data_IF_210468105763
#
_entry.id   IF_210468105763
#
_cell.length_a   1.000
_cell.length_b   1.000
_cell.length_c   1.000
_cell.angle_alpha   90.00
_cell.angle_beta   90.00
_cell.angle_gamma   90.00
#
_symmetry.space_group_name_H-M   'P 1'
#
loop_
_entity.id
_entity.type
_entity.pdbx_description
1 polymer ?
#
# COMPACT_ATOMS: atom_id res chain seq x y z
N UNK A 1 27.24 -32.39 -19.30
CA UNK A 1 26.33 -32.12 -19.52
C UNK A 1 24.96 -31.85 -18.67
N UNK A 2 25.11 -32.07 -17.39
CA UNK A 2 24.50 -32.13 -16.23
C UNK A 2 24.25 -30.42 -15.31
N UNK A 3 24.94 -29.52 -15.83
CA UNK A 3 25.49 -28.53 -15.05
C UNK A 3 24.54 -27.26 -15.29
N UNK A 4 23.60 -27.45 -15.95
CA UNK A 4 23.02 -26.39 -16.15
C UNK A 4 20.87 -26.53 -15.71
N UNK A 5 20.83 -27.20 -15.17
CA UNK A 5 19.19 -27.17 -14.60
C UNK A 5 18.93 -26.34 -13.16
N UNK A 6 20.25 -25.40 -13.29
CA UNK A 6 19.48 -23.96 -12.27
C UNK A 6 18.00 -23.42 -12.69
N UNK A 7 16.72 -24.13 -11.41
CA UNK A 7 15.38 -23.79 -11.08
C UNK A 7 15.53 -22.67 -12.09
N UNK A 8 15.01 -22.47 -13.56
CA UNK A 8 14.54 -21.27 -14.07
C UNK A 8 13.21 -21.03 -12.86
N UNK A 9 13.71 -19.60 -13.19
CA UNK A 9 12.70 -18.81 -12.10
C UNK A 9 11.44 -19.12 -12.60
N UNK A 10 9.88 -19.43 -11.71
CA UNK A 10 8.71 -19.20 -11.98
C UNK A 10 8.32 -18.27 -13.20
N UNK A 11 8.74 -17.37 -12.78
CA UNK A 11 8.04 -15.92 -13.35
C UNK A 11 8.28 -15.71 -14.99
N UNK A 12 9.55 -16.79 -15.51
CA UNK A 12 10.13 -17.31 -16.73
C UNK A 12 9.57 -18.38 -17.06
N UNK A 13 9.00 -18.85 -16.53
CA UNK A 13 8.90 -19.94 -17.20
C UNK A 13 7.61 -20.68 -17.45
N UNK A 14 6.36 -20.64 -15.82
CA UNK A 14 4.81 -20.84 -15.85
C UNK A 14 4.14 -20.16 -16.57
N UNK A 15 3.12 -20.49 -17.06
CA UNK A 15 2.15 -20.07 -17.71
C UNK A 15 1.33 -18.71 -17.13
N UNK A 16 1.56 -18.17 -17.98
CA UNK A 16 1.34 -16.40 -17.58
C UNK A 16 -0.45 -16.62 -16.17
N UNK A 17 -1.14 -17.17 -16.77
CA UNK A 17 -2.28 -17.08 -15.86
C UNK A 17 -2.29 -17.83 -14.67
N UNK A 18 -1.91 -18.95 -15.20
CA UNK A 18 -1.48 -19.57 -13.34
C UNK A 18 -0.41 -19.00 -12.73
N UNK A 19 0.84 -18.53 -13.13
CA UNK A 19 1.88 -17.56 -12.29
C UNK A 19 0.84 -16.37 -11.68
N UNK A 20 0.04 -15.61 -11.92
CA UNK A 20 -0.80 -14.39 -12.05
C UNK A 20 -1.47 -14.86 -10.69
N UNK A 21 -2.33 -16.08 -10.73
CA UNK A 21 -3.19 -16.62 -9.87
C UNK A 21 -2.35 -17.02 -8.47
N UNK A 22 -1.11 -17.63 -8.93
CA UNK A 22 -0.34 -18.37 -7.94
C UNK A 22 -0.02 -17.27 -6.83
N UNK A 23 0.24 -16.32 -7.64
CA UNK A 23 1.16 -14.90 -6.88
C UNK A 23 0.55 -13.93 -6.33
N UNK A 24 -0.83 -14.13 -7.18
CA UNK A 24 -1.86 -12.53 -6.39
C UNK A 24 -2.69 -13.39 -5.33
N UNK A 25 -3.12 -14.08 -5.13
CA UNK A 25 -3.85 -15.06 -4.48
C UNK A 25 -3.25 -14.86 -2.99
N UNK A 26 -1.94 -15.19 -2.40
CA UNK A 26 -1.69 -14.92 -1.40
C UNK A 26 -1.73 -13.67 -1.48
N UNK A 27 -1.28 -12.28 -1.80
CA UNK A 27 -1.34 -11.01 -1.96
C UNK A 27 -2.77 -10.61 -1.41
N UNK A 28 -3.41 -10.76 -2.44
CA UNK A 28 -4.89 -10.37 -1.96
C UNK A 28 -5.27 -10.73 -0.68
N UNK A 29 -5.18 -12.29 -0.18
CA UNK A 29 -5.35 -12.57 1.31
C UNK A 29 -4.29 -11.74 2.40
N UNK A 30 -2.88 -11.78 2.25
CA UNK A 30 -2.55 -10.49 2.85
C UNK A 30 -3.21 -8.81 3.06
N UNK A 31 -3.75 -8.98 2.10
CA UNK A 31 -4.01 -7.06 1.95
C UNK A 31 -5.23 -7.14 2.64
N UNK A 32 -6.42 -8.82 2.67
CA UNK A 32 -7.60 -8.56 3.43
C UNK A 32 -7.31 -8.99 5.25
N UNK A 33 -6.28 -9.82 5.25
CA UNK A 33 -6.03 -9.98 6.89
C UNK A 33 -5.42 -8.78 7.10
N UNK A 34 -4.47 -7.79 6.58
CA UNK A 34 -4.27 -6.76 6.96
C UNK A 34 -5.43 -5.46 7.54
N UNK A 35 -6.14 -5.77 6.35
CA UNK A 35 -7.55 -4.81 6.33
C UNK A 35 -8.25 -5.14 7.62
N UNK A 36 -8.70 -6.65 8.07
CA UNK A 36 -8.89 -6.83 9.46
C UNK A 36 -8.67 -6.66 10.50
N UNK A 37 -6.89 -7.00 10.66
CA UNK A 37 -6.14 -6.43 11.65
C UNK A 37 -6.41 -4.73 12.20
N UNK A 38 -6.54 -4.37 11.02
CA UNK A 38 -6.66 -2.42 11.38
C UNK A 38 -8.43 -2.52 11.78
N UNK A 39 -9.30 -3.06 11.42
CA UNK A 39 -10.14 -3.00 11.81
C UNK A 39 -10.33 -3.63 13.61
N UNK A 40 -9.60 -4.52 13.94
CA UNK A 40 -9.78 -5.18 15.40
C UNK A 40 -9.12 -4.10 16.29
N UNK A 41 -7.76 -3.90 15.62
CA UNK A 41 -7.08 -2.83 16.69
C UNK A 41 -7.81 -1.44 17.13
N UNK A 42 -8.28 -0.80 15.93
CA UNK A 42 -9.01 0.26 15.95
C UNK A 42 -10.36 -0.34 16.88
N UNK A 43 -11.00 -1.53 17.16
CA UNK A 43 -11.99 -2.01 18.10
C UNK A 43 -12.00 -2.03 19.65
N UNK A 44 -11.05 -2.44 19.29
CA UNK A 44 -10.00 -3.04 20.79
C UNK A 44 -9.84 -1.25 21.62
N UNK A 45 -9.06 -0.79 20.88
CA UNK A 45 -8.93 0.65 20.98
C UNK A 45 -10.03 1.81 21.70
N UNK A 46 -10.77 1.52 20.62
CA UNK A 46 -12.07 2.19 21.20
C UNK A 46 -12.96 1.92 22.32
N UNK A 47 -12.26 0.89 22.73
CA UNK A 47 -13.19 0.44 24.15
C UNK A 47 -12.31 1.04 25.15
N UNK A 48 -10.72 1.88 24.73
CA UNK A 48 -10.16 2.07 25.89
C UNK A 48 -11.22 3.16 26.50
N UNK A 49 -10.86 4.63 25.48
CA UNK A 49 -11.57 5.73 25.32
C UNK A 49 -11.80 6.18 24.52
N UNK A 50 -13.22 7.51 24.23
CA UNK A 50 -13.08 8.17 23.14
C UNK A 50 -11.35 9.07 22.82
N UNK A 51 -10.80 9.59 23.90
CA UNK A 51 -9.68 10.30 23.94
C UNK A 51 -8.89 9.40 23.63
N UNK A 52 -8.16 8.33 23.72
CA UNK A 52 -7.35 6.93 23.47
C UNK A 52 -7.47 7.05 22.00
N UNK A 53 -9.05 6.65 21.21
CA UNK A 53 -8.82 6.89 19.37
C UNK A 53 -8.31 8.49 19.50
N UNK A 54 -8.82 9.21 19.95
CA UNK A 54 -8.63 10.53 19.31
C UNK A 54 -6.88 10.99 19.48
N UNK A 55 -6.14 10.13 20.45
CA UNK A 55 -4.96 10.49 20.56
C UNK A 55 -4.15 9.35 19.43
N UNK A 56 -4.75 8.36 18.98
CA UNK A 56 -3.90 7.43 17.96
C UNK A 56 -4.35 7.68 16.88
N UNK A 57 -5.50 8.88 16.42
CA UNK A 57 -6.09 9.47 15.06
C UNK A 57 -4.97 10.92 15.05
N UNK A 58 -4.59 11.10 15.89
CA UNK A 58 -3.55 12.65 15.74
C UNK A 58 -2.49 11.95 15.44
N UNK A 59 -2.07 10.52 16.14
CA UNK A 59 -0.54 9.85 15.99
C UNK A 59 -0.50 9.48 14.70
N UNK A 60 -1.44 9.04 13.91
CA UNK A 60 -2.17 8.52 12.26
C UNK A 60 -1.05 9.21 11.28
N UNK A 61 -0.83 10.58 11.22
CA UNK A 61 -0.02 11.25 10.23
C UNK A 61 1.26 10.46 9.89
N UNK A 62 1.88 10.91 11.06
CA UNK A 62 3.16 10.37 11.27
C UNK A 62 3.48 8.92 11.12
N UNK A 63 2.66 8.24 12.07
CA UNK A 63 2.74 6.17 11.45
C UNK A 63 2.61 5.85 9.69
N UNK A 64 1.36 6.80 8.68
CA UNK A 64 1.43 6.76 8.00
C UNK A 64 2.46 7.07 7.09
N UNK A 65 3.71 8.62 7.45
CA UNK A 65 4.69 8.64 7.32
C UNK A 65 5.46 7.68 7.29
N UNK A 66 6.06 7.14 8.06
CA UNK A 66 6.85 5.79 8.46
C UNK A 66 6.45 4.82 7.85
N UNK A 67 5.42 4.33 7.43
CA UNK A 67 4.83 3.73 6.21
C UNK A 67 5.14 3.58 5.29
N UNK A 68 4.70 4.88 4.74
CA UNK A 68 4.92 5.39 3.26
C UNK A 68 6.68 5.22 2.99
N UNK A 69 7.32 5.64 3.71
CA UNK A 69 8.93 5.47 3.29
C UNK A 69 9.26 3.78 3.32
N UNK A 70 8.85 3.17 4.36
CA UNK A 70 9.08 1.35 4.31
C UNK A 70 8.68 0.87 3.16
N UNK A 71 7.48 1.43 2.70
CA UNK A 71 6.43 0.58 1.18
C UNK A 71 7.16 1.34 -0.11
N UNK A 72 7.27 2.55 0.26
CA UNK A 72 8.09 3.26 -0.97
C UNK A 72 9.69 2.56 -1.15
N UNK A 73 10.42 2.72 -0.08
CA UNK A 73 11.81 1.84 -0.73
C UNK A 73 11.33 0.73 -0.95
N UNK A 74 11.04 -0.05 -0.48
CA UNK A 74 11.04 -1.89 -0.75
C UNK A 74 10.11 -2.00 -2.01
N UNK A 75 9.25 -0.94 -2.71
CA UNK A 75 9.16 -0.98 -3.96
C UNK A 75 9.74 -0.93 -4.78
N UNK A 76 10.60 0.24 -4.63
CA UNK A 76 12.05 0.47 -5.59
C UNK A 76 12.97 -0.42 -5.41
N UNK A 77 12.97 -1.09 -4.43
CA UNK A 77 13.77 -2.26 -4.53
C UNK A 77 13.16 -3.49 -4.89
N UNK A 78 12.08 -4.53 -4.81
CA UNK A 78 11.20 -4.87 -5.67
C UNK A 78 11.33 -4.47 -7.12
N UNK A 79 11.25 -3.76 -7.56
CA UNK A 79 10.95 -3.43 -8.87
C UNK A 79 12.85 -3.39 -9.63
N UNK A 80 13.88 -2.71 -9.01
CA UNK A 80 15.36 -2.86 -9.17
C UNK A 80 15.02 -4.43 -9.40
N UNK A 81 14.86 -4.96 -8.34
CA UNK A 81 15.88 -6.72 -7.68
C UNK A 81 14.94 -7.78 -8.96
N UNK A 82 13.47 -7.55 -9.34
CA UNK A 82 12.86 -8.36 -10.38
C UNK A 82 13.55 -7.64 -11.65
N UNK A 83 13.38 -6.79 -12.46
CA UNK A 83 14.36 -6.69 -13.76
C UNK A 83 15.38 -6.84 -13.70
N UNK A 84 16.61 -7.10 -12.65
CA UNK A 84 18.08 -8.16 -12.57
C UNK A 84 17.80 -9.42 -12.55
N UNK A 85 16.65 -9.83 -11.98
CA UNK A 85 16.87 -11.25 -12.05
C UNK A 85 16.11 -11.65 -13.35
N UNK A 86 15.35 -11.22 -14.20
CA UNK A 86 14.61 -11.03 -15.31
C UNK A 86 16.34 -11.00 -16.47
N UNK A 87 16.71 -10.11 -16.36
CA UNK A 87 18.25 -10.15 -16.90
C UNK A 87 19.07 -11.30 -16.46
N UNK A 88 18.75 -12.05 -16.07
CA UNK A 88 19.49 -13.40 -15.30
C UNK A 88 20.77 -12.29 -14.63
N UNK A 89 21.02 -11.60 -14.07
CA UNK A 89 21.82 -11.12 -13.30
C UNK A 89 21.83 -10.88 -11.79
N UNK A 90 21.82 -12.32 -11.31
CA UNK A 90 21.39 -12.30 -10.05
C UNK A 90 22.61 -11.76 -8.77
N UNK A 91 23.54 -11.51 -9.61
CA UNK A 91 24.70 -10.90 -8.40
C UNK A 91 24.07 -9.32 -8.34
N UNK A 92 23.57 -8.63 -9.09
CA UNK A 92 22.88 -7.67 -9.60
C UNK A 92 21.59 -7.66 -8.33
N UNK A 93 20.96 -8.53 -8.66
CA UNK A 93 19.67 -8.32 -7.64
C UNK A 93 20.22 -8.77 -6.11
N UNK A 94 21.13 -9.39 -5.63
CA UNK A 94 21.62 -9.79 -4.45
C UNK A 94 22.08 -8.19 -3.56
N UNK A 95 22.98 -7.54 -4.61
CA UNK A 95 23.13 -5.87 -4.31
C UNK A 95 21.99 -5.36 -4.02
N UNK A 96 21.12 -5.27 -4.76
CA UNK A 96 19.97 -4.61 -4.59
C UNK A 96 19.10 -5.28 -2.73
N UNK A 97 19.00 -6.14 -2.92
CA UNK A 97 18.63 -6.60 -1.62
C UNK A 97 18.94 -5.90 -0.62
N UNK A 98 20.58 -6.10 -0.43
CA UNK A 98 21.43 -5.62 0.55
C UNK A 98 21.61 -4.16 0.79
N UNK A 99 21.32 -3.58 -0.52
CA UNK A 99 21.11 -2.21 -0.46
C UNK A 99 20.13 -1.43 -0.26
N UNK A 100 18.72 -2.17 -0.21
CA UNK A 100 17.85 -1.85 0.05
C UNK A 100 17.08 -2.20 1.63
N UNK A 101 18.04 -3.35 2.10
CA UNK A 101 17.58 -3.70 3.85
C UNK A 101 18.90 -2.73 4.37
N UNK A 102 19.69 -2.35 4.01
CA UNK A 102 20.48 -1.01 4.88
C UNK A 102 19.64 0.30 4.75
N UNK A 103 19.17 0.64 3.53
CA UNK A 103 18.46 2.01 3.35
C UNK A 103 17.05 1.55 4.31
N UNK A 104 16.33 0.63 4.36
CA UNK A 104 15.38 0.66 5.54
C UNK A 104 16.06 0.51 7.09
N UNK A 105 17.03 0.23 7.17
CA UNK A 105 17.47 -0.30 8.10
C UNK A 105 17.89 1.43 8.92
N UNK A 106 18.45 1.98 7.70
CA UNK A 106 18.45 3.56 8.34
C UNK A 106 17.78 4.12 8.55
N UNK A 107 16.77 4.25 7.27
CA UNK A 107 15.34 4.97 7.67
C UNK A 107 14.59 4.23 9.04
N UNK A 108 14.43 3.36 9.30
CA UNK A 108 14.21 2.83 10.50
C UNK A 108 14.73 3.26 12.00
N UNK A 109 16.36 3.37 11.78
CA UNK A 109 16.55 4.31 12.71
C UNK A 109 16.80 5.73 12.78
N UNK A 110 16.66 6.64 11.48
CA UNK A 110 15.92 8.07 11.48
C UNK A 110 14.60 8.02 12.27
N UNK A 111 13.47 7.15 12.00
CA UNK A 111 12.58 7.31 12.52
C UNK A 111 12.75 7.03 13.79
N UNK A 112 13.28 6.15 14.57
CA UNK A 112 13.43 5.70 16.13
C UNK A 112 14.44 7.20 16.79
N UNK A 113 14.89 7.97 16.11
CA UNK A 113 15.67 9.23 17.07
C UNK A 113 14.25 10.41 16.77
N UNK A 114 13.37 10.39 15.55
CA UNK A 114 12.07 11.16 15.77
C UNK A 114 11.36 10.87 16.85
N UNK A 115 11.09 10.01 17.51
CA UNK A 115 10.25 9.26 18.22
C UNK A 115 10.72 9.78 19.25
N UNK A 116 12.07 9.89 19.72
CA UNK A 116 12.54 10.42 21.24
C UNK A 116 11.97 11.92 21.30
N UNK A 117 11.30 12.72 20.16
CA UNK A 117 11.32 14.29 19.75
C UNK A 117 9.70 14.30 19.79
N UNK A 118 9.06 13.27 19.44
CA UNK A 118 7.81 13.42 18.90
C UNK A 118 6.62 14.51 19.87
N UNK A 119 7.33 14.73 21.23
CA UNK A 119 6.12 15.50 22.14
C UNK A 119 5.72 17.10 21.22
N UNK A 120 6.89 18.04 21.17
CA UNK A 120 6.53 19.29 20.50
C UNK A 120 5.82 19.18 19.36
N UNK A 121 5.97 18.18 18.39
CA UNK A 121 4.39 18.07 17.29
C UNK A 121 3.16 17.94 17.68
N UNK A 122 2.88 16.89 18.82
CA UNK A 122 1.69 17.03 19.44
C UNK A 122 1.09 17.73 19.83
N UNK A 123 1.96 19.19 20.48
CA UNK A 123 1.69 20.23 20.78
C UNK A 123 1.13 21.14 19.92
N UNK A 124 1.70 20.62 18.77
CA UNK A 124 0.78 21.71 17.50
C UNK A 124 -0.45 21.07 16.87
N UNK A 125 -1.11 20.02 17.40
CA UNK A 125 -2.60 19.73 16.94
C UNK A 125 -2.88 20.18 18.46
N UNK A 126 -3.18 20.20 19.69
CA UNK A 126 -3.57 19.83 20.79
C UNK A 126 -3.06 20.71 22.03
N UNK A 127 -3.53 21.10 23.23
CA UNK A 127 -2.81 21.69 24.38
C UNK A 127 -3.24 20.81 25.65
N UNK A 128 -4.32 19.61 25.01
CA UNK A 128 -4.60 18.67 26.09
C UNK A 128 -3.31 17.89 26.70
N UNK A 129 -3.03 17.95 28.06
CA UNK A 129 -2.07 16.88 28.19
C UNK A 129 -2.47 15.47 28.01
N UNK A 130 -3.77 15.23 28.44
CA UNK A 130 -4.01 13.48 28.76
C UNK A 130 -3.69 13.40 26.79
N UNK A 131 -4.52 13.87 26.07
CA UNK A 131 -4.03 13.53 24.49
C UNK A 131 -2.36 13.65 24.03
N UNK A 132 -1.77 14.37 24.52
CA UNK A 132 -0.60 14.82 24.68
C UNK A 132 0.14 13.34 24.73
N UNK A 133 -0.10 12.65 25.95
CA UNK A 133 0.36 12.02 26.92
C UNK A 133 0.14 10.08 26.21
N UNK A 134 -0.88 9.97 25.97
CA UNK A 134 -1.47 8.84 25.13
C UNK A 134 -1.25 8.94 23.84
N UNK A 135 -0.99 9.68 22.96
CA UNK A 135 -0.68 10.07 21.60
C UNK A 135 0.97 9.66 21.55
N UNK A 136 1.43 10.39 22.09
CA UNK A 136 3.18 10.08 22.52
C UNK A 136 3.93 8.92 22.53
N UNK A 137 3.06 8.35 23.69
CA UNK A 137 3.15 6.73 24.49
C UNK A 137 2.97 6.07 23.26
N UNK A 138 2.00 6.20 22.50
CA UNK A 138 1.81 4.92 21.39
C UNK A 138 2.47 5.68 20.11
N UNK A 139 2.94 6.95 19.61
CA UNK A 139 3.95 6.74 18.86
C UNK A 139 5.23 6.96 19.08
N UNK A 140 5.90 7.25 20.25
CA UNK A 140 7.35 6.65 20.71
C UNK A 140 7.65 5.52 20.71
N UNK A 141 6.58 4.83 20.97
CA UNK A 141 6.81 3.51 20.77
C UNK A 141 7.06 2.61 19.43
N UNK A 142 5.40 2.91 18.65
CA UNK A 142 5.57 2.75 17.34
C UNK A 142 7.18 3.23 16.44
N UNK A 143 7.73 4.33 16.38
CA UNK A 143 8.77 4.59 15.67
C UNK A 143 9.76 3.97 17.00
N UNK A 144 10.25 4.51 17.65
CA UNK A 144 11.62 3.58 18.64
C UNK A 144 11.27 1.99 18.09
N UNK A 145 10.55 1.38 18.18
CA UNK A 145 10.90 -0.31 17.66
C UNK A 145 10.48 -0.39 16.65
N UNK A 146 10.17 0.82 15.19
CA UNK A 146 9.91 0.78 14.46
C UNK A 146 11.03 -0.31 13.43
N UNK A 147 11.88 -0.75 13.64
CA UNK A 147 12.87 -1.97 13.12
C UNK A 147 11.91 -3.02 12.71
N UNK A 148 11.11 -3.66 13.25
CA UNK A 148 10.31 -4.79 12.36
C UNK A 148 9.88 -4.27 11.32
N UNK A 149 8.86 -3.34 11.40
CA UNK A 149 8.04 -3.25 10.08
C UNK A 149 8.87 -2.76 8.87
N UNK A 150 10.31 -2.14 9.21
CA UNK A 150 11.01 -1.86 8.12
C UNK A 150 11.23 -2.66 7.48
N UNK A 151 12.09 -3.58 8.23
CA UNK A 151 12.35 -5.14 7.91
C UNK A 151 12.08 -6.09 7.04
N UNK A 152 10.73 -6.13 8.09
CA UNK A 152 9.88 -6.93 7.72
C UNK A 152 8.96 -6.81 6.44
N UNK A 153 8.58 -5.76 6.09
CA UNK A 153 8.30 -5.27 4.43
C UNK A 153 9.49 -4.99 3.79
N UNK A 154 10.97 -5.36 4.02
CA UNK A 154 11.83 -5.52 3.13
C UNK A 154 12.22 -6.70 2.54
N UNK A 155 12.22 -7.91 3.64
CA UNK A 155 12.55 -9.12 3.09
C UNK A 155 11.05 -9.72 2.64
N UNK A 156 9.77 -8.66 2.94
CA UNK A 156 8.67 -9.49 2.26
C UNK A 156 8.78 -9.37 0.57
N UNK A 157 9.51 -8.19 0.19
CA UNK A 157 9.50 -7.74 -0.97
C UNK A 157 10.92 -8.43 -1.83
N UNK A 158 11.93 -8.61 -0.95
CA UNK A 158 12.52 -9.94 -1.63
C UNK A 158 12.31 -11.26 -2.09
N UNK A 159 10.99 -11.75 -1.02
CA UNK A 159 10.21 -13.07 -1.55
C UNK A 159 9.45 -12.51 -2.75
N UNK A 160 8.97 -11.20 -2.84
CA UNK A 160 7.73 -11.11 -3.94
C UNK A 160 8.71 -10.99 -5.50
N UNK A 161 9.60 -10.42 -5.34
CA UNK A 161 10.50 -10.32 -6.42
C UNK A 161 11.51 -11.46 -6.97
N UNK A 162 11.34 -13.29 -6.02
CA UNK A 162 11.48 -13.97 -6.36
C UNK A 162 9.95 -14.75 -6.89
N UNK A 163 9.26 -14.40 -6.75
CA UNK A 163 7.94 -15.16 -6.75
C UNK A 163 7.20 -15.88 -6.28
N UNK A 164 7.92 -15.64 -4.64
CA UNK A 164 7.69 -16.30 -3.30
C UNK A 164 6.72 -15.76 -3.10
N UNK A 165 5.30 -15.17 -3.50
CA UNK A 165 4.33 -14.29 -2.53
C UNK A 165 3.78 -14.93 -1.27
N UNK A 166 3.69 -16.80 -1.92
CA UNK A 166 2.95 -17.19 -0.64
C UNK A 166 4.31 -16.83 0.34
N UNK A 167 5.35 -17.38 0.49
CA UNK A 167 6.36 -17.24 1.83
C UNK A 167 5.94 -15.64 2.34
N UNK A 168 5.30 -14.47 1.76
CA UNK A 168 5.23 -13.29 1.94
C UNK A 168 3.95 -13.08 2.76
N UNK A 169 3.25 -13.67 2.42
CA UNK A 169 2.00 -13.58 2.91
C UNK A 169 2.00 -14.15 4.54
N UNK A 170 2.57 -15.49 4.74
CA UNK A 170 2.90 -16.17 5.77
C UNK A 170 3.14 -15.08 6.93
N UNK A 171 4.28 -14.72 6.29
CA UNK A 171 5.54 -13.87 7.63
C UNK A 171 4.20 -12.53 8.21
N UNK A 172 3.47 -11.84 7.05
CA UNK A 172 2.62 -11.42 7.50
C UNK A 172 0.75 -11.58 8.06
N UNK A 173 0.65 -12.99 8.25
CA UNK A 173 -0.25 -13.96 8.64
C UNK A 173 0.40 -13.91 10.45
N UNK A 174 1.32 -14.84 10.48
CA UNK A 174 1.81 -14.51 11.83
C UNK A 174 2.35 -13.54 12.53
N UNK A 175 2.69 -12.17 12.07
CA UNK A 175 2.53 -10.84 12.66
C UNK A 175 1.12 -10.49 12.74
N UNK A 176 0.04 -10.64 12.25
CA UNK A 176 -1.41 -9.92 12.15
C UNK A 176 -2.14 -11.20 13.42
N UNK A 177 -1.96 -12.36 13.59
CA UNK A 177 -2.16 -13.24 14.60
C UNK A 177 -1.93 -13.00 15.75
N UNK A 178 -0.84 -13.05 15.98
CA UNK A 178 0.15 -12.35 16.96
C UNK A 178 -0.02 -10.51 17.45
N UNK A 179 -0.36 -10.01 16.94
CA UNK A 179 -0.84 -8.78 17.16
C UNK A 179 -2.35 -8.87 17.67
N UNK A 180 -3.34 -9.63 16.77
CA UNK A 180 -4.42 -10.11 17.37
C UNK A 180 -4.94 -10.28 18.68
N UNK A 181 -3.62 -11.42 18.81
CA UNK A 181 -4.07 -12.12 20.10
C UNK A 181 -3.66 -10.96 21.37
N UNK A 182 -2.46 -10.25 21.10
CA UNK A 182 -1.95 -9.46 22.22
C UNK A 182 -2.48 -8.50 22.30
N UNK A 183 -3.32 -7.69 21.55
CA UNK A 183 -3.66 -6.39 21.87
C UNK A 183 -4.92 -6.37 22.80
N UNK A 184 -5.87 -7.68 22.97
CA UNK A 184 -6.79 -7.52 24.59
C UNK A 184 -5.77 -7.96 25.52
N UNK A 185 -4.85 -8.47 25.02
CA UNK A 185 -4.12 -9.12 26.67
C UNK A 185 -3.18 -7.98 27.01
N UNK A 186 -3.15 -7.18 26.33
CA UNK A 186 -1.98 -6.21 27.18
C UNK A 186 -2.89 -4.41 26.91
N UNK A 187 -3.80 -4.89 26.34
CA UNK A 187 -4.35 -3.60 26.64
C UNK A 187 -5.02 -3.39 27.84
N UNK A 188 -5.81 -4.47 28.32
CA UNK A 188 -6.59 -4.53 29.49
C UNK A 188 -6.12 -5.39 30.57
N UNK A 189 -4.72 -5.76 30.08
CA UNK A 189 -3.91 -6.41 31.45
C UNK A 189 -4.41 -7.71 31.34
N UNK A 190 -5.03 -8.71 30.85
CA UNK A 190 -5.56 -10.41 30.84
C UNK A 190 -4.02 -11.00 31.17
N UNK A 191 -4.45 -12.26 32.40
CA UNK A 191 -3.55 -12.88 32.58
C UNK A 191 -1.97 -12.28 32.73
N UNK A 192 -0.85 -12.34 32.65
CA UNK A 192 0.57 -12.41 32.98
C UNK A 192 0.77 -10.33 32.87
N UNK A 193 -0.28 -9.67 31.62
CA UNK A 193 0.27 -8.67 31.29
C UNK A 193 -0.51 -7.69 32.25
N UNK A 194 0.60 -6.41 33.06
CA UNK A 194 -0.45 -5.50 33.56
C UNK A 194 -1.47 -4.71 32.38
N UNK A 195 -2.29 -3.89 32.84
CA UNK A 195 -3.34 -2.81 31.78
C UNK A 195 -2.19 -1.94 31.70
N UNK A 196 -2.05 -1.56 29.95
CA UNK A 196 -1.24 -0.97 29.79
C UNK A 196 -2.31 0.12 28.61
N UNK A 197 -3.23 -0.17 28.31
CA UNK A 197 -4.17 1.13 27.86
C UNK A 197 -3.61 0.68 26.07
N UNK A 198 -3.67 2.32 26.20
CA UNK A 198 -2.75 2.79 24.25
C UNK A 198 -1.25 2.50 24.51
N UNK A 199 -0.69 2.28 25.22
CA UNK A 199 0.31 1.92 24.85
C UNK A 199 0.45 0.37 24.93
N UNK A 200 -0.08 -0.60 25.53
CA UNK A 200 -0.98 -1.90 25.37
C UNK A 200 -0.87 -2.01 23.44
N UNK A 201 -1.50 -1.60 22.96
CA UNK A 201 -1.89 -1.47 21.43
C UNK A 201 -0.89 -0.93 20.80
N UNK A 202 0.22 -0.17 21.32
CA UNK A 202 1.43 -0.08 20.95
C UNK A 202 2.24 -1.08 20.85
N UNK A 203 2.44 -1.45 21.83
CA UNK A 203 3.26 -2.58 21.90
C UNK A 203 2.68 -4.44 21.37
N UNK A 204 1.65 -4.06 21.40
CA UNK A 204 1.64 -5.74 20.93
C UNK A 204 1.17 -5.43 19.20
N UNK A 205 0.90 -4.30 18.32
CA UNK A 205 1.49 -4.00 17.08
C UNK A 205 3.07 -4.40 16.98
N UNK A 206 3.69 -3.64 17.70
CA UNK A 206 5.27 -3.38 17.78
C UNK A 206 6.06 -5.22 17.53
N UNK A 207 5.51 -5.98 18.70
CA UNK A 207 5.91 -7.35 18.95
C UNK A 207 5.01 -8.31 17.55
N UNK A 208 3.82 -7.97 17.34
CA UNK A 208 3.53 -8.73 15.74
C UNK A 208 4.31 -8.25 14.59
N UNK A 209 5.04 -7.17 15.00
CA UNK A 209 5.63 -6.96 13.23
C UNK A 209 7.04 -7.32 13.64
N UNK A 210 7.61 -7.72 14.69
CA UNK A 210 8.82 -7.88 14.68
C UNK A 210 9.09 -9.78 15.26
N UNK A 211 8.05 -9.97 15.62
CA UNK A 211 7.68 -11.80 15.01
C UNK A 211 7.70 -11.79 13.70
N UNK A 212 7.16 -10.90 13.11
CA UNK A 212 6.91 -11.04 11.35
C UNK A 212 8.00 -11.16 10.97
N UNK A 213 9.31 -9.77 11.24
CA UNK A 213 9.79 -9.61 11.01
C UNK A 213 11.30 -10.90 10.90
N UNK A 214 10.96 -11.28 12.19
CA UNK A 214 11.83 -12.38 12.42
C UNK A 214 11.77 -14.17 11.39
N UNK A 215 10.16 -14.16 11.01
CA UNK A 215 9.96 -15.31 10.61
C UNK A 215 10.38 -14.82 8.84
N UNK A 216 10.13 -13.86 8.31
CA UNK A 216 10.58 -13.12 7.40
C UNK A 216 12.03 -13.29 6.92
N UNK A 217 12.97 -13.10 8.17
CA UNK A 217 14.39 -12.91 8.16
C UNK A 217 14.62 -14.56 8.12
N UNK A 218 14.35 -15.33 8.75
CA UNK A 218 14.12 -16.65 8.91
C UNK A 218 14.15 -17.51 7.33
N UNK A 219 12.66 -16.82 6.82
CA UNK A 219 12.02 -17.48 5.32
C UNK A 219 13.35 -17.20 4.09
N UNK A 220 13.65 -15.91 4.42
CA UNK A 220 14.89 -15.50 3.58
C UNK A 220 16.65 -15.97 3.39
N UNK A 221 16.65 -15.95 5.09
CA UNK A 221 18.12 -16.85 5.37
C UNK A 221 18.04 -18.45 5.07
N UNK A 222 17.36 -19.09 5.70
CA UNK A 222 17.60 -20.45 5.99
C UNK A 222 17.21 -20.87 4.65
N UNK A 223 16.49 -20.24 3.89
CA UNK A 223 16.18 -21.45 2.30
C UNK A 223 17.51 -21.08 1.70
N UNK A 224 17.48 -21.89 0.50
CA UNK A 224 18.40 -21.77 -0.83
C UNK A 224 17.22 -20.43 -1.87
N UNK A 225 17.79 -19.35 -2.23
CA UNK A 225 17.26 -18.83 -3.04
C UNK A 225 18.00 -17.98 -3.98
N UNK A 226 17.74 -17.68 -4.94
CA UNK A 226 17.92 -16.88 -6.09
C UNK A 226 18.46 -15.89 -5.99
N UNK A 227 18.69 -15.22 -4.99
CA UNK A 227 19.00 -13.77 -4.24
C UNK A 227 19.65 -14.47 -3.02
N UNK A 228 21.22 -14.09 -2.96
CA UNK A 228 21.69 -14.36 -1.94
C UNK A 228 22.19 -12.83 -1.05
N UNK A 229 21.67 -12.76 0.20
CA UNK A 229 22.26 -11.27 0.82
C UNK A 229 23.35 -11.71 1.36
N UNK A 230 24.36 -10.78 1.64
CA UNK A 230 25.63 -11.07 2.01
C UNK A 230 26.10 -9.85 2.83
N UNK A 231 25.97 -9.70 3.83
CA UNK A 231 27.19 -8.00 4.21
C UNK A 231 28.77 -8.31 4.41
N UNK A 232 28.84 -9.68 4.00
CA UNK A 232 30.83 -9.89 3.85
C UNK A 232 30.82 -8.73 2.65
N UNK A 233 32.13 -7.75 3.03
CA UNK A 233 32.60 -6.87 1.87
C UNK A 233 31.46 -5.82 1.77
N UNK A 234 30.18 -5.83 2.16
CA UNK A 234 28.87 -4.75 1.66
C UNK A 234 29.47 -2.99 1.98
N UNK A 235 29.01 -2.86 0.86
CA UNK A 235 29.47 -1.09 0.50
C UNK A 235 28.51 -0.85 0.05
N UNK A 236 27.86 0.26 -0.25
CA UNK A 236 26.69 1.08 -0.25
C UNK A 236 27.02 1.62 -1.62
N UNK A 237 26.11 0.89 -3.22
CA UNK A 237 26.69 1.19 -4.40
C UNK A 237 25.50 2.25 -4.52
N UNK A 238 26.08 3.37 -5.15
CA UNK A 238 25.21 4.64 -5.38
C UNK A 238 24.49 4.42 -6.57
N UNK A 239 24.76 3.97 -7.18
CA UNK A 239 24.05 3.62 -8.79
C UNK A 239 22.96 2.69 -8.51
N UNK A 240 22.96 1.81 -7.69
CA UNK A 240 21.91 0.50 -6.97
C UNK A 240 20.86 1.43 -5.86
N UNK A 241 21.99 2.03 -4.87
CA UNK A 241 20.23 3.18 -4.45
C UNK A 241 19.62 4.35 -5.60
N UNK A 242 20.80 5.52 -6.25
CA UNK A 242 19.74 5.71 -7.11
C UNK A 242 18.44 5.44 -8.01
N UNK A 243 19.05 3.83 -8.20
CA UNK A 243 18.08 2.76 -8.94
C UNK A 243 17.08 2.35 -8.33
N UNK A 244 16.87 1.99 -7.19
CA UNK A 244 16.28 1.74 -6.05
C UNK A 244 14.75 3.41 -5.52
N UNK A 245 15.31 4.48 -5.39
CA UNK A 245 15.27 5.63 -5.33
C UNK A 245 14.29 6.02 -6.32
N UNK A 246 14.82 5.98 -7.27
CA UNK A 246 14.50 6.23 -8.79
C UNK A 246 12.83 6.12 -9.14
N UNK A 247 12.46 4.62 -8.05
CA UNK A 247 10.91 4.47 -8.04
C UNK A 247 10.45 4.12 -6.80
N UNK A 248 11.23 4.46 -5.73
CA UNK A 248 10.85 4.44 -4.23
C UNK A 248 10.46 5.86 -3.76
N UNK A 249 11.11 6.87 -3.93
CA UNK A 249 10.69 8.12 -3.97
C UNK A 249 9.29 8.89 -3.92
N UNK A 250 9.21 8.49 -5.69
CA UNK A 250 8.02 8.39 -6.25
C UNK A 250 6.88 7.59 -5.38
N UNK A 251 7.29 6.38 -4.90
CA UNK A 251 6.26 5.75 -4.11
C UNK A 251 5.96 5.97 -2.72
N UNK A 252 7.11 6.78 -2.32
CA UNK A 252 6.86 7.36 -0.79
C UNK A 252 5.67 8.79 -0.65
N UNK A 253 5.96 9.33 -2.13
CA UNK A 253 5.35 10.63 -2.21
C UNK A 253 3.81 10.14 -2.39
N UNK A 254 3.53 8.97 -3.25
CA UNK A 254 2.42 8.35 -3.71
C UNK A 254 1.23 8.28 -2.55
N UNK A 255 1.68 7.28 -1.87
CA UNK A 255 1.32 7.19 -0.19
C UNK A 255 0.96 8.69 0.48
N UNK A 256 1.72 9.03 0.71
CA UNK A 256 1.75 10.31 1.44
C UNK A 256 0.45 11.35 0.41
N UNK A 257 0.24 11.34 -0.45
CA UNK A 257 -0.76 12.23 -1.25
C UNK A 257 -2.19 11.82 -0.98
N UNK A 258 -2.55 11.01 -0.53
CA UNK A 258 -3.98 10.13 -0.15
C UNK A 258 -4.12 10.90 1.16
N UNK A 259 -3.21 11.21 2.27
CA UNK A 259 -3.60 12.04 3.62
C UNK A 259 -3.97 13.55 3.40
N UNK A 260 -2.91 13.87 2.22
CA UNK A 260 -3.36 15.31 2.00
C UNK A 260 -5.15 15.53 1.33
N UNK A 261 -5.39 14.61 0.68
CA UNK A 261 -6.26 14.40 -0.36
C UNK A 261 -7.60 14.43 0.67
N UNK A 262 -7.26 13.56 1.33
CA UNK A 262 -8.44 13.62 3.10
C UNK A 262 -8.80 14.64 3.44
N UNK A 263 -7.73 15.51 3.95
CA UNK A 263 -7.76 16.82 4.95
C UNK A 263 -8.20 18.16 3.75
N UNK A 264 -7.68 17.98 2.57
CA UNK A 264 -8.41 18.95 1.73
C UNK A 264 -10.38 18.53 1.55
N UNK A 265 -10.70 17.66 1.26
CA UNK A 265 -11.60 17.20 1.18
C UNK A 265 -12.36 16.76 2.57
N UNK A 266 -12.03 17.06 3.57
CA UNK A 266 -12.97 17.51 4.72
C UNK A 266 -13.03 18.73 5.00
N UNK A 267 -11.69 19.84 4.34
CA UNK A 267 -11.96 21.06 4.45
C UNK A 267 -13.03 21.58 3.66
N UNK A 268 -13.20 21.07 2.26
CA UNK A 268 -14.49 21.47 1.51
C UNK A 268 -15.67 21.13 1.93
N UNK A 269 -16.25 19.78 2.68
CA UNK A 269 -17.31 19.24 3.68
C UNK A 269 -17.60 20.28 4.54
N UNK A 270 -16.33 20.91 5.26
CA UNK A 270 -16.56 21.39 6.28
C UNK A 270 -16.43 22.71 6.04
N UNK A 271 -16.01 23.43 5.50
CA UNK A 271 -16.33 24.69 5.68
C UNK A 271 -16.67 25.34 4.45
N UNK A 272 -16.85 24.59 3.34
CA UNK A 272 -17.61 25.26 2.12
C UNK A 272 -18.98 24.91 2.41
N UNK A 273 -18.91 23.66 2.34
CA UNK A 273 -20.44 23.09 2.27
C UNK A 273 -21.42 23.33 3.87
N UNK A 274 -20.62 23.41 4.39
CA UNK A 274 -20.97 23.25 6.09
C UNK A 274 -21.78 21.87 6.80
N UNK A 275 -21.32 21.07 6.19
CA UNK A 275 -22.28 19.30 6.11
C UNK A 275 -21.45 18.42 7.19
N UNK A 276 -21.80 18.17 7.97
CA UNK A 276 -21.20 17.03 8.58
C UNK A 276 -22.08 15.64 8.35
N UNK A 277 -22.59 15.82 7.63
CA UNK A 277 -23.50 14.97 6.45
C UNK A 277 -22.21 14.44 5.72
N UNK A 278 -22.06 15.41 5.10
CA UNK A 278 -20.98 15.02 3.90
C UNK A 278 -19.42 14.44 4.37
N UNK A 279 -19.08 15.08 5.51
CA UNK A 279 -17.78 14.46 6.17
C UNK A 279 -17.84 12.74 6.45
N UNK A 280 -19.17 12.72 7.62
CA UNK A 280 -19.28 11.34 8.17
C UNK A 280 -19.86 10.39 6.54
N UNK A 281 -19.78 10.75 5.45
CA UNK A 281 -20.59 10.14 4.32
C UNK A 281 -19.16 9.43 3.93
N UNK A 282 -18.01 10.56 4.01
CA UNK A 282 -16.53 10.36 3.06
C UNK A 282 -16.01 9.39 3.91
N UNK A 283 -16.46 9.44 4.87
CA UNK A 283 -15.45 8.50 5.75
C UNK A 283 -16.06 7.07 5.92
N UNK A 284 -17.37 7.28 5.94
CA UNK A 284 -18.16 5.90 5.80
C UNK A 284 -17.62 5.18 4.17
N UNK A 285 -17.84 5.98 3.38
CA UNK A 285 -17.23 5.59 2.03
C UNK A 285 -15.43 4.97 2.22
N UNK A 286 -14.53 5.84 2.79
CA UNK A 286 -13.52 5.44 2.53
C UNK A 286 -12.81 3.96 3.61
N UNK A 287 -13.86 3.51 4.32
CA UNK A 287 -13.80 2.41 5.01
C UNK A 287 -14.38 0.98 4.28
N UNK A 288 -15.36 1.34 4.04
CA UNK A 288 -16.05 0.64 2.78
C UNK A 288 -15.32 0.33 1.22
N UNK A 289 -14.61 1.55 0.75
CA UNK A 289 -13.67 1.52 -0.31
C UNK A 289 -12.82 0.42 -0.12
N UNK A 290 -12.04 0.57 0.76
CA UNK A 290 -10.97 -0.13 1.67
C UNK A 290 -11.06 -1.58 1.29
N UNK A 291 -12.21 -2.14 1.30
CA UNK A 291 -12.76 -3.66 0.97
C UNK A 291 -12.25 -4.27 -0.46
N UNK A 292 -12.63 -3.15 -0.78
CA UNK A 292 -12.88 -3.48 -2.50
C UNK A 292 -10.97 -3.13 -3.30
N UNK A 293 -10.97 -2.09 -2.81
CA UNK A 293 -9.50 -2.09 -3.29
C UNK A 293 -8.39 -3.01 -2.86
N UNK A 294 -8.20 -3.28 -1.73
CA UNK A 294 -7.53 -4.70 -0.84
C UNK A 294 -7.35 -5.79 -2.17
N UNK A 295 -8.32 -6.29 -2.73
CA UNK A 295 -7.91 -7.11 -3.54
C UNK A 295 -7.14 -6.52 -5.05
N UNK A 296 -7.37 -5.97 -5.44
CA UNK A 296 -7.01 -5.29 -6.26
C UNK A 296 -5.68 -4.44 -6.36
N UNK A 297 -4.74 -4.07 -4.80
CA UNK A 297 -3.84 -3.84 -4.08
C UNK A 297 -3.10 -5.28 -4.29
N UNK A 298 -3.64 -6.57 -3.53
CA UNK A 298 -3.04 -7.64 -3.69
C UNK A 298 -2.76 -8.11 -5.12
N UNK A 299 -3.44 -7.76 -6.41
CA UNK A 299 -3.63 -8.39 -7.68
C UNK A 299 -2.19 -7.43 -8.34
N UNK A 300 -2.09 -5.89 -8.43
CA UNK A 300 -1.06 -5.31 -9.19
C UNK A 300 -0.09 -4.73 -8.15
N UNK A 301 0.21 -5.51 -6.85
CA UNK A 301 1.32 -5.85 -6.13
C UNK A 301 1.80 -7.06 -6.61
N UNK A 302 1.40 -8.46 -7.02
CA UNK A 302 2.07 -9.57 -7.58
C UNK A 302 2.54 -9.41 -8.76
N UNK A 303 1.60 -7.99 -9.73
CA UNK A 303 2.21 -8.04 -11.03
C UNK A 303 3.43 -7.54 -11.49
N UNK A 304 3.18 -6.37 -10.36
CA UNK A 304 4.48 -5.62 -10.00
C UNK A 304 6.03 -6.39 -10.72
N UNK A 305 5.98 -7.55 -9.93
CA UNK A 305 6.86 -8.47 -10.06
C UNK A 305 7.18 -9.15 -11.07
N UNK A 306 5.90 -9.53 -11.77
CA UNK A 306 5.70 -10.35 -12.90
C UNK A 306 6.53 -9.11 -14.44
N UNK A 307 5.70 -8.17 -14.08
CA UNK A 307 6.35 -7.02 -15.06
C UNK A 307 7.23 -6.78 -15.12
N UNK A 308 7.90 -6.21 -13.97
CA UNK A 308 9.37 -6.24 -13.74
C UNK A 308 10.12 -7.32 -14.62
N UNK A 309 10.14 -8.49 -14.09
CA UNK A 309 10.32 -9.72 -14.49
C UNK A 309 10.76 -9.96 -15.57
N UNK A 310 9.66 -9.29 -16.15
CA UNK A 310 9.84 -9.95 -18.18
C UNK A 310 9.94 -8.80 -19.06
N UNK A 311 10.24 -7.16 -18.27
CA UNK A 311 10.76 -6.31 -19.31
C UNK A 311 11.85 -6.50 -19.05
N UNK A 312 12.75 -7.17 -17.62
CA UNK A 312 14.00 -7.41 -17.41
C UNK A 312 14.42 -8.55 -18.33
N UNK A 313 13.91 -9.43 -18.39
CA UNK A 313 14.12 -10.45 -19.48
C UNK A 313 13.94 -10.13 -20.91
N UNK A 314 12.99 -9.12 -20.92
CA UNK A 314 12.75 -8.59 -22.76
C UNK A 314 12.03 -10.08 -23.32
N UNK A 315 11.02 -10.27 -22.68
CA UNK A 315 10.25 -10.90 -23.27
C UNK A 315 8.74 -10.53 -23.12
N UNK A 316 8.93 -9.54 -24.77
CA UNK A 316 7.55 -8.84 -25.09
C UNK A 316 5.95 -9.80 -25.14
N UNK A 317 6.19 -10.67 -25.43
CA UNK A 317 4.92 -11.67 -25.17
C UNK A 317 4.28 -12.08 -23.70
N UNK A 318 5.07 -12.29 -22.81
CA UNK A 318 4.93 -12.45 -21.73
C UNK A 318 4.49 -11.49 -21.36
N UNK A 319 5.32 -10.26 -21.22
CA UNK A 319 4.89 -8.99 -20.94
C UNK A 319 3.50 -8.75 -21.19
N UNK A 320 3.10 -8.69 -22.50
CA UNK A 320 1.90 -8.16 -22.69
C UNK A 320 0.57 -8.67 -22.50
N UNK A 321 1.11 -10.51 -22.25
CA UNK A 321 0.17 -11.43 -22.14
C UNK A 321 -0.37 -11.45 -20.22
N UNK A 322 1.03 -10.92 -19.45
CA UNK A 322 0.36 -10.63 -17.85
C UNK A 322 -0.27 -9.44 -17.93
N UNK A 323 0.42 -8.11 -18.81
CA UNK A 323 -0.63 -7.06 -18.58
C UNK A 323 -1.99 -6.77 -18.83
N UNK A 324 -1.99 -7.71 -19.91
CA UNK A 324 -3.68 -7.83 -19.99
C UNK A 324 -4.95 -8.77 -19.51
N UNK A 325 -4.14 -9.71 -18.74
CA UNK A 325 -4.22 -10.45 -17.81
C UNK A 325 -4.72 -9.49 -16.60
N UNK A 326 -3.61 -8.87 -15.72
CA UNK A 326 -3.51 -8.09 -14.85
C UNK A 326 -4.57 -7.23 -14.96
N UNK A 327 -4.95 -5.96 -16.39
CA UNK A 327 -5.77 -5.44 -16.32
C UNK A 327 -7.19 -6.40 -16.45
N UNK A 328 -7.71 -7.10 -17.04
CA UNK A 328 -8.98 -8.30 -17.07
C UNK A 328 -9.11 -8.48 -15.54
N UNK A 329 -8.21 -9.17 -15.20
CA UNK A 329 -8.68 -9.00 -13.81
C UNK A 329 -8.77 -7.93 -12.48
N UNK A 330 -8.17 -7.35 -12.59
CA UNK A 330 -8.75 -5.77 -11.88
C UNK A 330 -9.21 -5.07 -11.95
N UNK A 331 -10.22 -5.29 -13.80
CA UNK A 331 -11.36 -4.78 -13.88
C UNK A 331 -12.65 -5.17 -13.72
N UNK A 332 -12.59 -6.88 -13.58
CA UNK A 332 -13.66 -7.83 -13.29
C UNK A 332 -14.17 -7.45 -11.73
N UNK A 333 -12.64 -7.45 -11.00
CA UNK A 333 -12.63 -7.14 -9.50
C UNK A 333 -13.59 -6.00 -9.24
N UNK A 334 -12.68 -4.41 -9.90
CA UNK A 334 -14.19 -3.43 -9.60
C UNK A 334 -14.54 -3.14 -9.92
N UNK A 335 -15.27 -3.75 -11.09
CA UNK A 335 -16.49 -3.85 -11.76
C UNK A 335 -17.65 -4.34 -10.83
N UNK A 336 -17.20 -5.70 -9.94
CA UNK A 336 -18.20 -6.52 -9.18
C UNK A 336 -18.32 -5.12 -7.83
N UNK A 337 -16.73 -4.64 -7.15
CA UNK A 337 -17.10 -3.60 -6.39
C UNK A 337 -18.30 -2.21 -6.78
N UNK A 338 -18.49 -1.89 -8.12
CA UNK A 338 -18.78 -1.02 -8.78
C UNK A 338 -20.45 -1.78 -8.68
N UNK A 339 -20.74 -2.96 -8.95
CA UNK A 339 -22.03 -3.82 -9.14
C UNK A 339 -22.88 -3.84 -7.42
N UNK A 340 -21.71 -4.32 -6.60
CA UNK A 340 -22.22 -3.74 -5.14
C UNK A 340 -22.66 -2.66 -4.82
N UNK A 341 -21.81 -1.45 -4.88
CA UNK A 341 -22.51 -0.04 -4.73
C UNK A 341 -23.48 0.32 -5.21
N UNK A 342 -23.67 -0.23 -6.40
CA UNK A 342 -24.99 0.08 -7.10
C UNK A 342 -26.57 -0.48 -6.55
N UNK A 343 -26.32 -1.68 -6.80
CA UNK A 343 -27.13 -2.79 -5.94
C UNK A 343 -27.54 -2.56 -4.68
N UNK A 344 -26.85 -2.30 -3.76
CA UNK A 344 -26.60 -2.17 -2.44
C UNK A 344 -26.22 -1.68 -1.75
N UNK A 345 -26.29 -0.23 -2.05
CA UNK A 345 -25.92 0.77 -1.23
C UNK A 345 -26.58 1.43 -0.02
N UNK A 346 -27.81 1.32 0.27
CA UNK A 346 -28.77 1.13 1.57
C UNK A 346 -28.22 0.25 2.09
N UNK A 347 -28.04 -0.95 2.07
CA UNK A 347 -27.43 -2.14 2.93
C UNK A 347 -26.28 -1.48 3.48
N UNK A 348 -25.21 -1.17 2.73
CA UNK A 348 -23.63 -1.06 2.99
C UNK A 348 -24.18 -0.10 4.04
N UNK A 349 -24.50 1.38 3.70
CA UNK A 349 -24.64 2.80 4.27
C UNK A 349 -25.48 1.86 5.91
N UNK A 350 -26.49 1.28 6.05
CA UNK A 350 -27.12 1.07 6.96
C UNK A 350 -26.29 0.27 8.18
N UNK A 351 -25.05 0.08 7.54
CA UNK A 351 -23.73 -0.88 8.40
C UNK A 351 -23.44 0.32 9.17
N UNK A 352 -23.21 1.16 8.83
CA UNK A 352 -22.62 2.36 9.65
C UNK A 352 -23.25 3.67 10.16
N UNK A 353 -25.03 3.55 9.06
CA UNK A 353 -25.28 4.68 10.25
C UNK A 353 -26.85 3.86 10.50
N UNK A 354 -26.60 4.16 11.98
CA UNK A 354 -27.43 3.37 13.23
C UNK A 354 -28.36 4.53 13.20
N UNK A 355 -28.32 5.71 12.79
CA UNK A 355 -28.96 6.83 13.33
C UNK A 355 -30.31 7.68 11.99
N UNK A 356 -29.98 6.90 11.21
CA UNK A 356 -30.12 7.18 10.01
C UNK A 356 -30.04 8.50 9.29
N UNK A 357 -28.36 8.98 9.80
CA UNK A 357 -28.63 10.69 9.54
C UNK A 357 -28.20 10.62 7.89
N UNK A 358 -26.90 10.00 7.51
CA UNK A 358 -26.31 9.81 6.11
C UNK A 358 -26.94 8.65 5.59
N UNK A 359 -28.22 8.57 5.26
CA UNK A 359 -28.50 7.29 4.51
C UNK A 359 -28.94 7.87 3.11
N UNK A 360 -29.84 9.09 3.21
CA UNK A 360 -30.07 9.65 1.93
C UNK A 360 -28.71 10.14 0.68
N UNK A 361 -27.96 10.45 1.56
CA UNK A 361 -26.47 11.09 0.89
C UNK A 361 -25.37 10.21 0.99
N UNK A 362 -25.14 9.34 1.75
CA UNK A 362 -25.13 8.08 1.45
C UNK A 362 -24.86 7.24 0.30
N UNK A 363 -26.24 7.00 0.16
CA UNK A 363 -26.30 6.26 -1.08
C UNK A 363 -26.39 7.25 -2.62
N UNK A 364 -26.53 8.35 -2.33
CA UNK A 364 -26.20 8.83 -3.75
C UNK A 364 -24.32 9.09 -3.92
N UNK A 365 -23.65 9.04 -2.84
CA UNK A 365 -22.42 9.29 -3.09
C UNK A 365 -21.29 7.79 -3.41
N UNK A 366 -22.36 6.81 -2.94
CA UNK A 366 -21.72 5.17 -2.95
C UNK A 366 -22.28 5.18 -4.48
N UNK A 367 -23.68 5.71 -4.80
CA UNK A 367 -23.66 5.43 -6.46
C UNK A 367 -22.88 6.01 -7.77
N UNK A 368 -22.70 7.23 -7.30
CA UNK A 368 -21.91 8.70 -8.17
C UNK A 368 -20.23 8.30 -8.15
N UNK A 369 -19.88 7.92 -6.27
CA UNK A 369 -18.36 7.51 -6.47
C UNK A 369 -18.13 6.17 -7.07
N UNK A 370 -18.63 5.12 -7.29
CA UNK A 370 -18.04 3.51 -7.70
C UNK A 370 -18.14 3.66 -9.20
N UNK A 371 -18.83 4.71 -9.95
CA UNK A 371 -18.35 4.63 -11.65
C UNK A 371 -16.94 4.70 -11.79
N UNK A 372 -16.22 5.05 -11.05
CA UNK A 372 -14.72 5.80 -11.30
C UNK A 372 -14.15 4.52 -11.32
N UNK A 373 -14.96 3.12 -10.14
CA UNK A 373 -14.27 2.15 -10.02
C UNK A 373 -13.72 1.21 -10.96
N UNK A 374 -13.90 1.27 -12.04
CA UNK A 374 -13.85 0.11 -13.45
C UNK A 374 -12.56 1.22 -14.07
N UNK A 375 -12.58 2.45 -13.92
CA UNK A 375 -11.58 3.36 -14.65
C UNK A 375 -10.77 3.42 -13.67
N UNK A 376 -10.64 3.30 -12.83
CA UNK A 376 -9.56 2.62 -11.69
C UNK A 376 -8.67 1.90 -11.91
N UNK A 377 -9.62 0.85 -12.12
CA UNK A 377 -8.40 -0.46 -12.55
C UNK A 377 -7.56 -0.44 -13.87
N UNK A 378 -7.61 0.25 -14.42
CA UNK A 378 -6.93 0.71 -15.45
C UNK A 378 -5.78 1.84 -14.95
N UNK A 379 -5.75 2.73 -14.36
CA UNK A 379 -5.18 3.91 -14.11
C UNK A 379 -4.33 3.52 -13.14
N UNK A 380 -4.63 2.24 -11.93
CA UNK A 380 -3.54 1.90 -10.91
C UNK A 380 -2.48 0.32 -11.46
N UNK A 381 -3.18 -0.14 -12.55
CA UNK A 381 -2.56 -1.29 -13.80
C UNK A 381 -1.46 -0.31 -14.24
N UNK A 382 -1.94 0.60 -15.10
CA UNK A 382 -0.71 2.02 -15.62
C UNK A 382 0.17 2.01 -14.97
N UNK A 383 0.04 2.64 -13.69
CA UNK A 383 0.43 3.35 -12.49
C UNK A 383 1.94 2.40 -12.14
N UNK A 384 1.35 0.70 -11.51
CA UNK A 384 1.91 -0.25 -11.12
C UNK A 384 3.00 -0.60 -12.74
N UNK A 385 2.75 -0.26 -13.76
CA UNK A 385 3.37 -0.85 -14.56
C UNK A 385 4.83 0.41 -14.59
N UNK A 386 4.61 1.55 -14.83
CA UNK A 386 5.78 2.53 -14.64
C UNK A 386 6.84 1.97 -13.54
N UNK A 387 6.18 2.12 -12.79
CA UNK A 387 6.42 1.43 -11.21
C UNK A 387 7.61 -0.01 -11.03
N UNK A 388 6.97 -0.94 -11.66
CA UNK A 388 7.97 -2.57 -12.49
C UNK A 388 9.28 -2.08 -13.47
N UNK A 389 8.66 -1.19 -14.46
CA UNK A 389 9.87 -1.10 -15.35
C UNK A 389 10.73 0.60 -15.15
N UNK A 390 10.57 0.71 -13.93
CA UNK A 390 11.42 1.87 -13.55
C UNK A 390 11.39 3.36 -13.87
N UNK A 391 10.35 3.55 -14.17
CA UNK A 391 9.37 4.81 -14.61
C UNK A 391 8.37 5.76 -13.46
N UNK A 392 8.83 5.68 -12.14
CA UNK A 392 8.32 5.80 -11.09
C UNK A 392 7.95 6.93 -11.11
N UNK A 393 9.10 8.11 -11.88
CA UNK A 393 7.95 9.96 -11.76
C UNK A 393 6.49 9.96 -12.38
N UNK A 394 6.60 8.86 -13.71
CA UNK A 394 5.70 8.89 -14.46
C UNK A 394 4.19 8.11 -13.42
N UNK A 395 4.57 7.55 -12.66
CA UNK A 395 3.71 7.26 -11.84
C UNK A 395 3.10 8.51 -10.31
N UNK A 396 4.35 8.90 -9.94
CA UNK A 396 4.11 9.79 -9.36
C UNK A 396 2.95 11.10 -9.70
N UNK A 397 3.79 11.49 -10.93
CA UNK A 397 2.84 12.64 -11.29
C UNK A 397 1.30 12.60 -11.82
N UNK A 398 1.04 10.76 -12.57
CA UNK A 398 -0.12 10.66 -12.28
C UNK A 398 -1.03 10.55 -11.02
N UNK A 399 -0.46 10.12 -10.12
CA UNK A 399 -0.86 10.15 -8.76
C UNK A 399 -1.41 11.46 -8.21
N UNK A 400 -0.38 12.90 -8.46
CA UNK A 400 -0.32 14.06 -8.13
C UNK A 400 -1.58 14.75 -8.90
N UNK A 401 -1.36 14.26 -10.46
CA UNK A 401 -2.70 14.75 -11.33
C UNK A 401 -3.50 14.31 -10.73
N UNK A 402 -3.76 13.40 -10.46
CA UNK A 402 -5.76 12.60 -10.06
C UNK A 402 -6.02 13.33 -8.75
N UNK A 403 -5.46 13.27 -7.36
CA UNK A 403 -5.81 13.86 -6.17
C UNK A 403 -5.66 14.90 -6.03
N UNK A 404 -4.51 15.23 -6.51
CA UNK A 404 -4.45 17.48 -5.85
C UNK A 404 -4.61 18.07 -7.01
N UNK A 405 -3.97 17.55 -8.13
CA UNK A 405 -4.35 18.82 -9.84
C UNK A 405 -5.54 18.54 -10.12
N UNK A 406 -6.57 17.28 -9.86
CA UNK A 406 -7.93 17.55 -10.44
C UNK A 406 -8.86 16.99 -9.59
N UNK A 407 -8.96 16.56 -8.62
CA UNK A 407 -10.15 15.99 -7.80
C UNK A 407 -10.00 16.89 -6.74
N UNK A 408 -9.03 17.55 -5.94
CA UNK A 408 -9.46 18.73 -5.51
C UNK A 408 -10.28 19.90 -6.27
N UNK A 409 -9.17 20.47 -7.09
CA UNK A 409 -10.15 21.52 -7.73
C UNK A 409 -11.49 21.22 -8.01
N UNK A 410 -11.97 20.44 -8.45
CA UNK A 410 -12.79 19.50 -9.08
C UNK A 410 -13.81 19.69 -7.86
N UNK A 411 -13.40 19.10 -6.96
CA UNK A 411 -14.42 19.70 -5.75
C UNK A 411 -14.75 20.66 -5.32
N UNK A 412 -13.50 21.37 -4.95
CA UNK A 412 -14.14 22.94 -5.02
C UNK A 412 -14.71 23.58 -6.12
N UNK A 413 -14.81 23.36 -7.22
CA UNK A 413 -15.25 23.89 -8.02
C UNK A 413 -16.90 23.88 -7.79
N UNK A 414 -17.38 22.21 -7.66
CA UNK A 414 -18.02 21.80 -7.70
C UNK A 414 -19.17 22.27 -6.23
N UNK A 415 -18.41 22.32 -5.14
CA UNK A 415 -18.95 22.75 -4.16
C UNK A 415 -19.40 23.93 -4.38
N UNK A 416 -18.56 25.15 -4.98
CA UNK A 416 -18.88 26.38 -4.81
C UNK A 416 -20.45 26.71 -6.19
N UNK A 417 -19.87 26.00 -7.26
CA UNK A 417 -21.11 26.20 -7.80
C UNK A 417 -22.63 25.51 -7.48
N UNK A 418 -22.21 24.36 -7.74
CA UNK A 418 -23.72 23.63 -7.20
C UNK A 418 -24.17 23.83 -5.79
N UNK A 419 -23.24 23.92 -4.63
CA UNK A 419 -23.73 23.94 -3.26
C UNK A 419 -24.14 22.69 -2.69
N UNK A 420 -24.18 21.83 -3.47
CA UNK A 420 -24.51 20.47 -3.14
C UNK A 420 -23.54 19.17 -2.61
N UNK A 421 -23.35 18.55 -1.53
CA UNK A 421 -22.67 17.56 -1.08
C UNK A 421 -22.42 16.76 -2.58
N UNK A 422 -23.96 16.13 -3.20
CA UNK A 422 -24.01 15.22 -4.30
C UNK A 422 -23.26 15.07 -5.24
N UNK A 423 -23.20 16.69 -5.41
CA UNK A 423 -22.59 16.94 -6.82
C UNK A 423 -20.97 16.93 -6.30
N UNK A 424 -20.51 16.82 -5.38
CA UNK A 424 -18.95 16.57 -5.50
C UNK A 424 -18.36 15.43 -5.13
N UNK A 425 -19.28 14.66 -5.46
CA UNK A 425 -18.83 13.22 -5.29
C UNK A 425 -17.71 12.92 -7.19
N UNK A 426 -18.76 13.58 -8.20
CA UNK A 426 -18.23 13.44 -9.45
C UNK A 426 -16.76 14.11 -9.13
N UNK A 427 -16.00 14.88 -8.67
CA UNK A 427 -14.64 15.04 -8.75
C UNK A 427 -14.16 13.92 -8.90
N UNK A 428 -14.67 12.47 -8.41
CA UNK A 428 -13.72 11.10 -8.28
C UNK A 428 -14.31 10.50 -9.66
N UNK A 429 -14.62 10.94 -10.43
CA UNK A 429 -14.81 10.52 -11.67
C UNK A 429 -14.49 11.35 -12.39
N UNK A 430 -14.03 12.26 -12.48
CA UNK A 430 -13.21 13.44 -13.31
C UNK A 430 -12.02 13.00 -13.66
N UNK A 431 -11.62 13.17 -12.02
CA UNK A 431 -10.40 13.03 -11.45
C UNK A 431 -9.74 11.56 -12.23
N UNK A 432 -10.51 10.68 -12.02
CA UNK A 432 -9.67 9.39 -12.94
C UNK A 432 -9.71 9.20 -14.31
N UNK A 433 -10.69 10.11 -15.03
CA UNK A 433 -10.61 10.09 -16.13
C UNK A 433 -9.32 10.82 -16.78
N UNK A 434 -8.97 12.16 -16.02
CA UNK A 434 -7.99 12.76 -15.99
C UNK A 434 -6.69 11.99 -16.29
N UNK A 435 -6.12 10.98 -14.58
CA UNK A 435 -5.33 10.08 -14.49
C UNK A 435 -5.22 9.06 -15.47
N UNK A 436 -6.17 8.46 -16.42
CA UNK A 436 -6.39 7.24 -16.99
C UNK A 436 -5.93 7.76 -18.77
N UNK A 437 -6.18 9.09 -18.66
CA UNK A 437 -5.85 9.47 -19.76
C UNK A 437 -4.63 10.20 -19.80
N UNK A 438 -3.85 10.27 -18.95
CA UNK A 438 -2.38 10.62 -19.03
C UNK A 438 -1.48 9.83 -18.71
N UNK A 439 -2.18 8.19 -18.16
CA UNK A 439 -1.84 6.97 -17.91
C UNK A 439 -1.16 6.64 -19.58
N UNK A 440 -2.89 6.53 -20.42
CA UNK A 440 -2.64 6.03 -21.80
C UNK A 440 -1.81 6.66 -22.91
N UNK A 441 -1.28 8.12 -22.70
CA UNK A 441 -0.95 8.68 -23.30
C UNK A 441 0.54 8.75 -23.18
N UNK A 442 1.04 8.17 -21.99
CA UNK A 442 2.58 8.33 -21.57
C UNK A 442 2.29 6.42 -21.53
N UNK A 443 1.95 5.85 -21.26
CA UNK A 443 2.07 4.16 -21.70
C UNK A 443 2.52 4.01 -22.97
N UNK A 444 1.34 4.45 -24.10
CA UNK A 444 1.66 4.13 -25.54
C UNK A 444 3.24 4.90 -25.61
N UNK A 445 3.42 5.97 -25.46
CA UNK A 445 4.96 6.31 -26.04
C UNK A 445 6.45 5.34 -25.26
N UNK A 446 5.66 5.19 -24.19
CA UNK A 446 6.80 3.98 -23.43
C UNK A 446 7.00 2.18 -24.52
N UNK A 447 5.48 2.05 -24.52
CA UNK A 447 5.48 1.03 -25.19
C UNK A 447 5.93 0.88 -26.44
N UNK A 448 5.47 1.98 -27.06
CA UNK A 448 6.09 1.99 -28.68
C UNK A 448 7.91 1.96 -28.50
N UNK A 449 8.44 2.35 -28.11
CA UNK A 449 9.59 2.88 -27.65
C UNK A 449 10.49 1.76 -26.80
N UNK A 450 9.72 1.25 -25.80
CA UNK A 450 10.32 0.54 -25.04
C UNK A 450 10.06 -1.44 -25.23
N UNK A 451 8.67 -1.42 -24.85
CA UNK A 451 8.38 -3.12 -25.46
C UNK A 451 7.83 -3.62 -26.54
N UNK A 452 7.30 -2.68 -27.39
CA UNK A 452 7.30 -3.22 -28.79
C UNK A 452 8.96 -3.55 -29.53
N UNK A 453 10.13 -2.23 -29.51
CA UNK A 453 11.32 -3.02 -29.88
C UNK A 453 11.54 -4.30 -29.05
N UNK A 454 11.05 -5.20 -27.76
CA UNK A 454 11.91 -6.35 -27.48
C UNK A 454 11.53 -7.55 -28.48
N UNK A 455 12.32 -8.62 -28.42
CA UNK A 455 12.17 -10.17 -29.05
C UNK A 455 10.88 -10.39 -28.47
N UNK A 456 10.44 -11.41 -29.05
CA UNK A 456 9.54 -12.46 -28.60
C UNK A 456 10.36 -13.61 -27.99
N UNK A 457 10.36 -13.10 -27.40
CA UNK A 457 10.60 -14.39 -26.15
C UNK A 457 9.77 -15.87 -26.25
N UNK A 458 10.36 -17.02 -25.87
CA UNK A 458 9.58 -17.97 -25.84
C UNK A 458 8.14 -18.22 -25.45
N UNK A 459 7.21 -18.34 -26.49
CA UNK A 459 5.69 -18.39 -26.22
C UNK A 459 5.44 -19.27 -24.94
N UNK A 460 5.36 -19.26 -23.96
CA UNK A 460 5.18 -20.64 -22.38
C UNK A 460 3.82 -20.33 -22.26
#
# INVERSE_FOLDING_TARGET
MEENQKSKNKMGVMPVGKLLANMAIPMVISMLVQAMYNVVDSYFVAKISTDALTAISLAYPIQMLMIAVAIGTSVGMNSYMSRKLGEGNTEAASKGASNGLCLLLLSAIVFAIFGFVITPFFRLFTDDPQLIEMGVDYLEICMVFGLGVFIQIGCERILQSMGKTGLSMVTQLVGAVVNIILDPLMIFGIGPFPEMGVAGAAYATVIGQWVGMLMALALVFFKEHEIKISFKNFRLCGETVREIYRVGIPSIVMQSIGSIMNVGMNAIFSRILMSNAGIATFGVYFKVQSIVFMPLFGVTNASMSIFAYNYGARNRLRFKKSWKMTLCVTAIIMSIGTLLFQLFPQQIVSLFDSEGKITAEGIAAFRIISLHFPIAAASITISVTFQAIGHGIKSMFMSILRQLGVLLPAALVLALVFKSVESVWWCFVIAEFSAVTFGIISLTKIWRHEIEPMPDGAAV
#
